data_IF_320096690043
#
_entry.id   IF_320096690043
#
_cell.length_a   1.000
_cell.length_b   1.000
_cell.length_c   1.000
_cell.angle_alpha   90.00
_cell.angle_beta   90.00
_cell.angle_gamma   90.00
#
_symmetry.space_group_name_H-M   'P 1'
#
loop_
_entity.id
_entity.type
_entity.pdbx_description
1 polymer ?
#
# COMPACT_ATOMS: atom_id res chain seq x y z
N UNK A 1 -24.09 22.53 -30.14
CA UNK A 1 -24.22 22.20 -29.07
C UNK A 1 -23.62 20.51 -28.55
N UNK A 2 -22.26 21.01 -28.59
CA UNK A 2 -21.28 19.41 -27.88
C UNK A 2 -21.65 19.12 -27.21
N UNK A 3 -22.36 18.20 -26.54
CA UNK A 3 -22.56 17.64 -25.25
C UNK A 3 -21.60 17.41 -24.84
N UNK A 4 -20.40 17.72 -23.99
CA UNK A 4 -19.34 17.09 -23.60
C UNK A 4 -19.69 15.80 -22.97
N UNK A 5 -18.99 15.03 -23.62
CA UNK A 5 -19.36 13.51 -23.32
C UNK A 5 -18.57 13.10 -22.45
N UNK A 6 -19.05 12.66 -20.87
CA UNK A 6 -18.51 12.72 -19.71
C UNK A 6 -17.65 11.71 -20.15
N UNK A 7 -16.52 11.37 -19.77
CA UNK A 7 -15.27 10.35 -20.06
C UNK A 7 -14.90 9.32 -18.55
N UNK A 8 -15.36 8.35 -18.62
CA UNK A 8 -15.59 7.80 -17.63
C UNK A 8 -14.40 6.78 -17.46
N UNK A 9 -13.65 6.38 -16.57
CA UNK A 9 -12.48 5.85 -16.17
C UNK A 9 -12.84 4.64 -14.89
N UNK A 10 -12.26 3.71 -14.60
CA UNK A 10 -12.64 2.58 -14.04
C UNK A 10 -11.16 3.12 -13.13
N UNK A 11 -11.57 3.41 -11.81
CA UNK A 11 -11.05 3.70 -10.48
C UNK A 11 -11.32 2.70 -9.73
N UNK A 12 -9.88 2.32 -9.34
CA UNK A 12 -10.20 1.29 -7.79
C UNK A 12 -9.06 1.39 -6.94
N UNK A 13 -9.50 1.26 -5.66
CA UNK A 13 -8.67 1.39 -4.54
C UNK A 13 -9.05 0.66 -3.40
N UNK A 14 -8.24 0.77 -2.71
CA UNK A 14 -8.53 -0.01 -1.04
C UNK A 14 -9.56 0.34 -0.08
N UNK A 15 -10.68 -0.53 0.85
CA UNK A 15 -11.31 -0.32 1.56
C UNK A 15 -10.63 0.74 2.88
N UNK A 16 -9.54 0.45 3.20
CA UNK A 16 -8.64 1.20 4.31
C UNK A 16 -9.13 2.58 4.56
N UNK A 17 -8.55 3.13 5.79
CA UNK A 17 -9.34 4.65 6.06
C UNK A 17 -8.30 5.46 5.21
N UNK A 18 -7.22 5.40 4.96
CA UNK A 18 -6.39 6.41 4.98
C UNK A 18 -6.92 6.27 2.89
N UNK A 19 -6.95 5.50 1.89
CA UNK A 19 -7.32 5.37 0.68
C UNK A 19 -9.14 6.22 0.47
N UNK A 20 -10.36 5.94 1.73
CA UNK A 20 -11.52 6.08 1.66
C UNK A 20 -11.44 7.68 1.92
N UNK A 21 -10.35 7.90 2.58
CA UNK A 21 -9.97 9.16 2.96
C UNK A 21 -9.78 9.99 1.72
N UNK A 22 -8.87 9.44 0.97
CA UNK A 22 -8.10 10.18 -0.18
C UNK A 22 -8.93 10.72 -1.36
N UNK A 23 -9.82 9.46 -1.32
CA UNK A 23 -10.89 9.77 -2.43
C UNK A 23 -11.96 9.93 -2.23
N UNK A 24 -12.83 10.18 -0.95
CA UNK A 24 -13.59 10.57 -0.28
C UNK A 24 -14.53 12.12 -1.20
N UNK A 25 -13.39 12.80 -1.56
CA UNK A 25 -14.07 14.16 -2.22
C UNK A 25 -14.28 13.70 -3.94
N UNK A 26 -13.72 13.13 -4.38
CA UNK A 26 -14.11 12.15 -5.84
C UNK A 26 -14.77 11.37 -5.55
N UNK A 27 -15.49 10.46 -4.86
CA UNK A 27 -16.56 9.03 -4.23
C UNK A 27 -17.58 10.12 -4.21
N UNK A 28 -17.84 10.99 -3.99
CA UNK A 28 -18.75 11.98 -3.35
C UNK A 28 -19.38 13.29 -4.05
N UNK A 29 -18.12 12.97 -5.10
CA UNK A 29 -18.51 14.79 -6.02
C UNK A 29 -18.16 15.86 -5.18
N UNK A 30 -17.52 15.88 -3.80
CA UNK A 30 -17.06 17.70 -3.24
C UNK A 30 -16.59 18.10 -4.23
N UNK A 31 -15.88 17.72 -5.32
CA UNK A 31 -14.92 18.65 -5.88
C UNK A 31 -15.16 18.56 -7.42
N UNK A 32 -14.75 19.94 -8.39
CA UNK A 32 -15.40 19.29 -9.98
C UNK A 32 -14.59 18.72 -10.40
N UNK A 33 -15.11 17.53 -10.89
CA UNK A 33 -14.49 16.68 -11.78
C UNK A 33 -13.83 16.80 -12.85
N UNK A 34 -14.03 18.19 -13.54
CA UNK A 34 -13.98 19.06 -14.87
C UNK A 34 -14.21 18.05 -16.07
N UNK A 35 -15.37 17.24 -16.05
CA UNK A 35 -16.55 16.81 -16.77
C UNK A 35 -16.00 15.39 -17.20
N UNK A 36 -15.09 14.65 -16.02
CA UNK A 36 -14.36 13.25 -15.38
C UNK A 36 -15.22 12.47 -14.81
N UNK A 37 -16.15 10.92 -15.73
CA UNK A 37 -16.55 10.43 -14.20
C UNK A 37 -15.53 9.08 -13.87
N UNK A 38 -16.00 8.39 -12.77
CA UNK A 38 -15.29 7.17 -12.21
C UNK A 38 -16.51 6.33 -11.74
N UNK A 39 -16.01 5.16 -12.45
CA UNK A 39 -16.34 3.97 -12.11
C UNK A 39 -15.86 2.82 -10.89
N UNK A 40 -16.32 3.85 -9.64
CA UNK A 40 -15.40 2.97 -8.68
C UNK A 40 -15.60 1.68 -8.28
N UNK A 41 -14.77 1.10 -7.95
CA UNK A 41 -14.21 -0.56 -7.85
C UNK A 41 -13.03 -0.38 -6.38
N UNK A 42 -13.91 -0.99 -5.10
CA UNK A 42 -12.93 -1.28 -3.89
C UNK A 42 -12.85 -2.74 -3.60
N UNK A 43 -11.56 -2.97 -2.98
CA UNK A 43 -10.94 -4.02 -2.82
C UNK A 43 -9.93 -4.19 -1.88
N UNK A 44 -9.92 -5.41 -1.23
CA UNK A 44 -8.05 -5.12 -0.85
C UNK A 44 -6.82 -4.72 -1.47
N UNK A 45 -6.19 -4.45 -0.93
CA UNK A 45 -4.65 -4.04 -1.71
C UNK A 45 -4.09 -4.92 -2.60
N UNK A 46 -4.63 -6.70 -2.02
CA UNK A 46 -3.76 -7.72 -3.17
C UNK A 46 -4.60 -8.38 -3.98
N UNK A 47 -5.70 -7.91 -3.67
CA UNK A 47 -6.91 -8.46 -4.53
C UNK A 47 -6.94 -7.58 -5.93
N UNK A 48 -6.53 -5.97 -5.73
CA UNK A 48 -5.89 -5.17 -6.40
C UNK A 48 -4.65 -5.14 -7.38
N UNK A 49 -3.36 -5.88 -6.59
CA UNK A 49 -2.59 -6.23 -7.38
C UNK A 49 -2.46 -7.43 -8.39
N UNK A 50 -3.71 -8.05 -8.15
CA UNK A 50 -4.14 -9.50 -8.96
C UNK A 50 -4.83 -8.50 -10.23
N UNK A 51 -5.57 -8.06 -9.73
CA UNK A 51 -6.89 -7.27 -10.86
C UNK A 51 -5.44 -7.01 -11.82
N UNK A 52 -5.13 -6.07 -11.45
CA UNK A 52 -3.86 -5.15 -12.26
C UNK A 52 -3.03 -5.82 -13.15
N UNK A 53 -2.63 -7.26 -12.73
CA UNK A 53 -1.92 -7.83 -13.33
C UNK A 53 -2.71 -8.81 -14.89
N UNK A 54 -4.33 -7.92 -14.75
CA UNK A 54 -5.15 -8.57 -15.77
C UNK A 54 -5.75 -7.27 -16.27
N UNK A 55 -5.27 -5.73 -15.54
CA UNK A 55 -5.19 -4.66 -16.55
C UNK A 55 -6.79 -4.38 -16.40
N UNK A 56 -7.17 -4.67 -15.25
CA UNK A 56 -8.51 -4.87 -15.03
C UNK A 56 -9.44 -3.41 -15.33
N UNK A 57 -8.49 -1.93 -14.43
CA UNK A 57 -8.34 -1.08 -13.82
C UNK A 57 -7.93 0.15 -14.67
N UNK A 58 -8.21 1.06 -14.81
CA UNK A 58 -7.58 2.52 -15.79
C UNK A 58 -6.80 3.18 -15.07
N UNK A 59 -7.06 3.76 -13.31
CA UNK A 59 -6.43 3.53 -12.22
C UNK A 59 -6.31 2.78 -11.25
N UNK A 60 -5.90 2.82 -10.69
CA UNK A 60 -5.32 1.97 -9.30
C UNK A 60 -4.61 1.70 -8.34
N UNK A 61 -5.07 1.48 -7.00
CA UNK A 61 -4.30 1.71 -6.09
C UNK A 61 -3.45 0.08 -6.05
N UNK A 62 -2.34 0.26 -5.63
CA UNK A 62 -1.15 -0.56 -6.14
C UNK A 62 0.11 -0.71 -4.96
N UNK A 63 0.61 -1.92 -4.22
CA UNK A 63 1.63 -2.39 -3.91
C UNK A 63 2.71 -1.38 -4.45
N UNK A 64 3.85 -1.03 -4.14
CA UNK A 64 5.18 -0.66 -4.90
C UNK A 64 5.77 -1.81 -5.58
N UNK A 65 5.60 -2.20 -4.07
CA UNK A 65 6.22 -4.23 -5.01
C UNK A 65 5.31 -4.27 -6.59
N UNK A 66 4.03 -4.58 -6.32
CA UNK A 66 3.23 -4.96 -7.79
C UNK A 66 3.16 -3.61 -9.01
N UNK A 67 3.39 -2.58 -8.11
CA UNK A 67 3.45 -2.13 -9.79
C UNK A 67 5.39 -2.13 -10.23
N UNK A 68 6.44 -2.40 -9.48
CA UNK A 68 7.36 -3.06 -10.05
C UNK A 68 7.69 -3.53 -11.18
N UNK A 69 6.18 -4.49 -11.21
CA UNK A 69 6.54 -5.78 -11.58
C UNK A 69 5.46 -5.66 -13.08
N UNK A 70 5.01 -4.38 -12.94
CA UNK A 70 3.72 -3.87 -14.00
C UNK A 70 4.12 -2.65 -14.60
N UNK A 71 5.31 -2.40 -14.67
CA UNK A 71 5.64 -1.10 -14.94
C UNK A 71 5.84 -0.61 -16.82
N UNK A 72 5.08 -1.91 -17.56
CA UNK A 72 5.07 -2.52 -18.76
C UNK A 72 3.74 -1.53 -19.31
N UNK A 73 3.07 -1.99 -18.02
CA UNK A 73 1.29 -1.44 -18.24
C UNK A 73 0.91 -0.13 -17.42
N UNK A 74 1.20 0.00 -16.90
CA UNK A 74 1.19 1.09 -15.15
C UNK A 74 2.37 1.93 -15.68
N UNK A 75 1.86 3.56 -15.13
CA UNK A 75 3.28 4.31 -14.58
C UNK A 75 1.98 4.46 -13.13
N UNK A 76 3.28 5.40 -12.28
CA UNK A 76 3.52 5.88 -11.17
C UNK A 76 2.22 7.41 -11.35
N UNK A 77 1.71 7.17 -10.51
CA UNK A 77 1.15 9.18 -9.90
C UNK A 77 1.83 9.59 -9.11
N UNK A 78 2.25 11.12 -8.98
CA UNK A 78 3.13 11.63 -7.94
C UNK A 78 1.56 11.66 -6.62
N UNK A 79 0.87 11.75 -6.60
CA UNK A 79 -0.74 11.41 -5.50
C UNK A 79 -1.23 10.98 -5.54
N UNK A 80 -1.61 10.76 -4.41
CA UNK A 80 -2.54 9.60 -3.53
C UNK A 80 -1.43 8.40 -3.10
N UNK A 81 -0.04 8.48 -3.04
CA UNK A 81 0.75 7.59 -2.61
C UNK A 81 0.46 7.35 -0.87
N UNK A 82 0.29 5.98 -0.34
CA UNK A 82 1.10 5.67 1.39
C UNK A 82 2.16 5.72 1.26
N UNK A 83 2.89 6.35 1.88
CA UNK A 83 4.57 6.70 2.31
C UNK A 83 4.39 7.52 3.38
N UNK A 84 6.08 7.28 4.12
CA UNK A 84 5.98 7.82 5.35
C UNK A 84 6.72 7.19 6.13
N UNK A 85 7.59 7.83 7.49
CA UNK A 85 7.70 7.06 8.11
C UNK A 85 6.94 6.59 9.87
N UNK A 86 7.86 5.59 10.29
CA UNK A 86 7.29 5.03 11.00
C UNK A 86 6.09 4.21 10.69
N UNK A 87 5.65 4.02 9.50
CA UNK A 87 4.32 3.50 8.98
C UNK A 87 4.58 1.86 8.72
N UNK A 88 5.86 1.37 8.67
CA UNK A 88 6.03 0.35 8.18
C UNK A 88 4.98 -0.78 8.18
N UNK A 89 4.98 -2.22 7.78
CA UNK A 89 4.76 -3.38 8.23
C UNK A 89 5.63 -3.93 9.44
N UNK A 90 4.51 -4.85 10.47
CA UNK A 90 5.36 -5.10 11.21
C UNK A 90 5.72 -6.39 11.34
N UNK A 91 6.56 -7.79 11.88
CA UNK A 91 6.83 -9.25 11.83
C UNK A 91 6.26 -9.30 13.40
N UNK A 92 5.11 -9.94 13.54
CA UNK A 92 5.02 -10.56 15.04
C UNK A 92 4.72 -11.91 15.34
N UNK A 93 5.04 -12.30 16.56
CA UNK A 93 4.79 -13.92 16.99
C UNK A 93 4.16 -14.03 17.73
N UNK A 94 3.80 -15.32 18.79
CA UNK A 94 3.77 -15.67 19.89
C UNK A 94 4.82 -15.25 20.78
N UNK A 95 5.24 -14.93 22.12
CA UNK A 95 6.50 -14.28 22.82
C UNK A 95 6.94 -15.52 23.04
N UNK A 96 8.46 -15.97 23.20
CA UNK A 96 9.01 -16.23 23.10
C UNK A 96 9.55 -17.15 21.86
N UNK A 97 9.03 -16.62 20.66
CA UNK A 97 9.50 -16.92 19.03
C UNK A 97 10.43 -16.26 19.05
N UNK A 98 11.50 -17.44 17.96
CA UNK A 98 12.75 -16.61 18.16
C UNK A 98 12.89 -17.10 16.34
N UNK A 99 13.97 -16.14 15.49
CA UNK A 99 14.76 -17.07 14.46
C UNK A 99 15.63 -17.91 14.75
N UNK A 100 16.07 -17.85 16.08
CA UNK A 100 17.13 -18.54 16.47
C UNK A 100 17.10 -19.68 17.22
N UNK A 101 15.78 -20.14 17.35
CA UNK A 101 15.27 -21.35 17.85
C UNK A 101 14.36 -22.10 17.19
N UNK A 102 14.60 -22.41 16.44
CA UNK A 102 14.25 -23.27 15.45
C UNK A 102 13.58 -25.16 15.58
N UNK A 103 14.06 -24.96 16.64
CA UNK A 103 13.97 -26.76 17.06
C UNK A 103 14.58 -27.60 15.77
N UNK A 104 15.48 -27.12 14.79
CA UNK A 104 15.83 -27.83 13.22
C UNK A 104 14.47 -28.07 12.50
N UNK A 105 13.23 -27.38 12.94
CA UNK A 105 12.32 -26.71 12.10
C UNK A 105 12.45 -26.21 10.72
N UNK A 106 11.91 -26.06 9.68
CA UNK A 106 11.53 -24.87 8.94
C UNK A 106 10.54 -24.27 9.06
N UNK A 107 10.69 -22.73 9.61
CA UNK A 107 9.30 -21.76 10.43
C UNK A 107 8.65 -21.28 9.11
N UNK A 108 7.59 -20.93 9.42
CA UNK A 108 6.23 -20.51 9.07
C UNK A 108 5.97 -19.41 9.23
N UNK A 109 5.92 -18.47 8.10
CA UNK A 109 5.24 -16.89 8.09
C UNK A 109 4.29 -16.53 6.96
N UNK A 110 3.26 -16.41 7.80
CA UNK A 110 2.42 -16.10 7.21
C UNK A 110 1.82 -14.52 6.56
N UNK A 111 1.70 -14.30 5.77
CA UNK A 111 1.87 -13.11 4.49
C UNK A 111 0.52 -12.53 3.58
N UNK A 112 0.28 -11.30 3.67
CA UNK A 112 -0.38 -10.82 3.08
C UNK A 112 -0.78 -10.84 1.84
N UNK A 113 -0.05 -11.52 1.31
CA UNK A 113 0.22 -11.54 -0.20
C UNK A 113 2.07 -11.40 -0.76
N UNK A 114 1.79 -11.85 -1.71
CA UNK A 114 3.55 -11.91 -2.16
C UNK A 114 3.60 -11.22 -3.71
N UNK A 115 2.64 -10.21 -3.73
CA UNK A 115 2.62 -8.73 -4.59
C UNK A 115 2.42 -7.88 -3.33
N UNK A 116 2.75 -7.80 -2.23
CA UNK A 116 2.48 -6.61 -1.59
C UNK A 116 3.78 -5.97 -1.11
N UNK A 117 4.35 -4.45 -0.82
CA UNK A 117 5.53 -3.94 -0.34
C UNK A 117 6.09 -4.81 0.58
N UNK A 118 4.98 -5.27 1.83
CA UNK A 118 5.05 -5.73 2.87
C UNK A 118 6.12 -7.26 2.81
N UNK A 119 5.34 -7.82 1.84
CA UNK A 119 6.31 -8.97 1.59
C UNK A 119 7.96 -8.45 0.76
N UNK A 120 8.06 -8.09 -0.17
CA UNK A 120 9.46 -7.46 -0.28
C UNK A 120 9.92 -7.01 0.51
N UNK A 121 9.89 -6.10 1.76
CA UNK A 121 10.41 -5.86 3.21
C UNK A 121 10.64 -6.97 3.82
N UNK A 122 9.85 -7.43 4.17
CA UNK A 122 10.33 -8.76 4.88
C UNK A 122 11.71 -9.63 4.41
N UNK A 123 11.23 -10.02 2.86
CA UNK A 123 12.91 -10.80 1.89
C UNK A 123 13.78 -9.72 2.22
N UNK A 124 13.81 -8.96 2.25
CA UNK A 124 14.86 -7.73 2.34
C UNK A 124 15.47 -7.99 3.45
N UNK A 125 15.04 -7.56 4.53
CA UNK A 125 15.06 -7.80 6.37
C UNK A 125 15.78 -9.24 6.21
N UNK A 126 15.60 -9.91 5.66
CA UNK A 126 16.08 -11.41 6.04
C UNK A 126 17.05 -11.84 5.29
N UNK A 127 17.11 -11.40 4.11
CA UNK A 127 18.40 -11.34 3.18
C UNK A 127 19.64 -10.63 4.10
N UNK A 128 19.14 -9.46 4.69
CA UNK A 128 20.47 -9.11 5.61
C UNK A 128 20.46 -9.07 6.91
N UNK A 129 19.75 -9.64 7.45
CA UNK A 129 19.41 -9.55 8.73
C UNK A 129 19.71 -11.30 9.20
N UNK A 130 19.17 -12.37 8.69
CA UNK A 130 19.06 -13.57 8.73
C UNK A 130 19.51 -14.38 7.59
N UNK A 131 20.28 -14.18 6.39
CA UNK A 131 20.60 -15.01 5.18
C UNK A 131 20.14 -16.55 5.61
N UNK A 132 20.86 -16.92 6.71
CA UNK A 132 20.78 -18.45 6.95
C UNK A 132 19.71 -19.21 7.40
N UNK A 133 18.29 -18.27 7.69
CA UNK A 133 17.18 -18.62 8.04
C UNK A 133 15.85 -19.15 7.13
N UNK A 134 15.65 -20.35 6.84
CA UNK A 134 15.12 -21.48 5.90
C UNK A 134 13.54 -20.99 6.75
N UNK A 135 12.47 -20.44 5.45
CA UNK A 135 11.16 -20.68 6.20
C UNK A 135 10.10 -21.03 5.02
N UNK A 136 9.04 -21.06 5.35
CA UNK A 136 8.12 -21.61 4.19
C UNK A 136 6.98 -20.27 4.17
N UNK A 137 6.06 -19.82 3.39
CA UNK A 137 5.73 -18.67 3.27
C UNK A 137 4.08 -19.09 3.01
N UNK A 138 3.56 -18.35 3.86
CA UNK A 138 1.99 -18.80 4.06
C UNK A 138 0.88 -17.62 3.39
N UNK A 139 0.75 -17.34 2.04
CA UNK A 139 0.26 -16.30 1.81
C UNK A 139 -1.56 -16.38 2.40
N UNK A 140 -2.13 -15.20 3.03
CA UNK A 140 -3.54 -15.13 3.36
C UNK A 140 -3.97 -14.09 3.40
N UNK A 141 -4.97 -13.61 3.30
CA UNK A 141 -5.71 -12.46 3.47
C UNK A 141 -5.53 -11.39 4.93
N UNK A 142 -5.30 -10.92 5.11
CA UNK A 142 -4.31 -9.92 6.30
C UNK A 142 -5.26 -9.76 7.52
N UNK A 143 -6.43 -10.24 7.42
CA UNK A 143 -6.95 -10.48 9.05
C UNK A 143 -6.89 -11.85 9.46
N UNK A 144 -6.52 -12.28 8.50
CA UNK A 144 -6.25 -13.82 9.02
C UNK A 144 -5.08 -14.14 9.44
N UNK A 145 -3.99 -13.67 9.45
CA UNK A 145 -2.70 -13.39 9.77
C UNK A 145 -2.29 -13.56 11.13
N UNK A 146 -3.23 -12.42 12.27
CA UNK A 146 -3.13 -12.74 13.19
C UNK A 146 -3.60 -13.84 14.10
N UNK A 147 -4.87 -14.00 13.88
CA UNK A 147 -5.29 -15.32 13.96
C UNK A 147 -4.30 -16.84 13.91
N UNK A 148 -3.98 -16.75 12.64
CA UNK A 148 -3.38 -17.95 12.66
C UNK A 148 -1.45 -17.96 13.41
N UNK A 149 -1.32 -17.09 13.85
CA UNK A 149 -0.01 -16.51 14.32
C UNK A 149 -0.65 -17.23 16.02
N UNK A 150 -1.74 -17.01 16.19
CA UNK A 150 -2.65 -16.90 17.79
C UNK A 150 -2.30 -18.32 18.10
N UNK A 151 -2.97 -19.08 17.23
CA UNK A 151 -3.95 -20.48 17.10
C UNK A 151 -2.27 -21.08 16.55
N UNK A 152 -1.29 -20.91 16.85
CA UNK A 152 0.08 -21.56 16.12
C UNK A 152 -0.09 -22.30 14.56
N UNK A 153 -0.71 -21.64 14.01
CA UNK A 153 -0.95 -21.82 12.19
C UNK A 153 0.28 -21.27 11.54
N UNK A 154 0.77 -20.56 12.16
CA UNK A 154 1.84 -20.54 11.81
C UNK A 154 3.05 -19.58 12.56
N UNK A 155 4.28 -19.33 12.71
CA UNK A 155 4.89 -19.25 13.56
C UNK A 155 5.30 -17.77 13.89
N UNK A 156 5.28 -17.01 12.23
CA UNK A 156 5.57 -15.20 12.09
C UNK A 156 4.22 -14.84 11.74
N UNK A 157 3.82 -13.78 11.62
CA UNK A 157 3.01 -13.06 10.99
C UNK A 157 3.32 -11.42 10.35
N UNK A 158 3.17 -11.68 9.32
CA UNK A 158 3.64 -10.19 8.44
C UNK A 158 2.70 -9.35 8.32
N UNK A 159 2.21 -8.29 9.30
CA UNK A 159 0.90 -7.76 9.73
C UNK A 159 1.45 -6.59 9.11
N UNK A 160 0.33 -5.86 8.17
CA UNK A 160 -0.07 -4.13 7.64
C UNK A 160 -1.38 -3.20 8.23
N UNK A 161 -1.50 -2.50 7.69
CA UNK A 161 -2.78 -1.69 7.87
C UNK A 161 -3.06 -1.55 9.46
N UNK A 162 -4.25 -1.80 10.21
CA UNK A 162 -4.41 -1.22 11.57
C UNK A 162 -4.14 -2.70 12.42
N UNK A 163 -3.75 -3.97 11.79
CA UNK A 163 -2.73 -4.42 12.47
C UNK A 163 -2.10 -4.00 13.71
N UNK A 164 -1.14 -3.10 12.96
CA UNK A 164 -0.31 -2.42 13.93
C UNK A 164 -0.71 -2.17 15.15
N UNK A 165 -1.68 -1.56 15.45
CA UNK A 165 -2.49 -1.18 16.79
C UNK A 165 -3.28 -2.39 17.65
N UNK A 166 -3.75 -3.54 17.09
CA UNK A 166 -4.60 -4.30 17.71
C UNK A 166 -3.84 -5.91 17.52
N UNK A 167 -2.57 -5.57 17.43
CA UNK A 167 -1.49 -7.14 17.73
C UNK A 167 -1.47 -7.52 19.00
N UNK A 168 -1.02 -6.22 20.01
CA UNK A 168 -0.92 -6.71 21.52
C UNK A 168 -2.21 -7.16 22.14
N UNK A 169 -3.82 -6.48 21.80
CA UNK A 169 -4.57 -7.49 22.50
C UNK A 169 -4.73 -8.79 22.48
N UNK A 170 -4.10 -9.24 21.39
CA UNK A 170 -4.16 -10.58 20.61
C UNK A 170 -2.73 -11.41 21.69
N UNK A 171 -2.21 -10.99 22.13
CA UNK A 171 -1.30 -11.56 23.27
C UNK A 171 0.21 -11.84 21.79
N UNK A 172 0.02 -11.26 20.78
CA UNK A 172 1.17 -11.37 20.45
C UNK A 172 2.45 -9.84 20.33
N UNK A 173 3.44 -10.37 20.07
CA UNK A 173 4.60 -9.38 20.14
C UNK A 173 5.55 -8.99 18.84
N UNK A 174 5.63 -7.54 18.90
CA UNK A 174 6.82 -7.09 18.11
C UNK A 174 8.01 -7.99 18.05
N UNK A 175 8.54 -8.61 16.99
CA UNK A 175 9.58 -9.27 16.47
C UNK A 175 10.65 -8.09 15.27
N UNK A 176 10.33 -7.01 14.91
CA UNK A 176 10.88 -6.30 13.61
C UNK A 176 9.62 -5.24 13.53
N UNK A 177 10.45 -4.43 13.41
CA UNK A 177 9.95 -3.05 12.15
C UNK A 177 10.62 -3.07 11.35
N UNK A 178 9.90 -3.84 10.12
CA UNK A 178 9.85 -3.21 9.14
C UNK A 178 10.65 -1.92 8.25
N UNK A 179 9.70 -1.40 8.81
CA UNK A 179 9.63 0.47 8.41
C UNK A 179 11.07 1.04 8.88
N UNK A 180 10.80 0.45 10.14
CA UNK A 180 12.68 1.67 11.22
C UNK A 180 13.73 0.72 10.47
N UNK A 181 13.47 -0.75 10.17
CA UNK A 181 14.87 -1.14 9.58
C UNK A 181 15.41 -0.20 8.34
N UNK A 182 14.16 -0.13 7.31
CA UNK A 182 14.32 0.65 6.46
C UNK A 182 14.82 1.85 6.44
N UNK A 183 14.35 2.42 6.96
CA UNK A 183 14.84 4.24 7.50
C UNK A 183 15.74 4.16 8.33
N UNK A 184 16.57 3.17 8.45
CA UNK A 184 17.67 3.03 9.33
C UNK A 184 18.94 3.07 8.43
N UNK A 185 18.68 1.86 7.47
CA UNK A 185 19.50 1.54 6.36
C UNK A 185 19.16 2.20 5.20
N UNK A 186 18.20 2.94 5.04
CA UNK A 186 18.21 4.03 3.34
C UNK A 186 18.60 5.60 4.34
N UNK A 187 18.08 5.96 5.30
CA UNK A 187 17.75 7.71 5.39
C UNK A 187 16.31 8.14 4.54
N UNK A 188 15.78 7.49 4.31
CA UNK A 188 14.40 7.63 3.49
C UNK A 188 12.92 6.92 3.89
N UNK A 189 12.18 7.83 3.78
CA UNK A 189 10.86 7.23 4.13
C UNK A 189 10.40 5.95 3.63
N UNK A 190 9.93 4.99 4.08
CA UNK A 190 9.26 3.88 3.32
C UNK A 190 7.91 4.28 2.37
N UNK A 191 8.51 3.82 1.20
CA UNK A 191 7.01 3.45 -0.06
C UNK A 191 6.10 2.15 0.56
N UNK A 192 4.88 2.45 0.85
CA UNK A 192 4.28 1.10 1.02
C UNK A 192 2.69 0.99 -0.38
N UNK A 193 2.32 2.08 -0.60
CA UNK A 193 1.47 1.88 -1.75
C UNK A 193 1.31 2.84 -2.26
N UNK A 194 1.02 3.02 -3.97
CA UNK A 194 0.76 4.18 -4.71
C UNK A 194 -0.49 4.10 -5.12
N UNK A 195 -0.58 4.92 -6.17
CA UNK A 195 -2.21 5.29 -7.30
C UNK A 195 -0.82 5.11 -8.57
N UNK A 196 -1.49 4.31 -9.27
CA UNK A 196 -0.95 4.02 -10.79
C UNK A 196 -2.21 4.10 -11.82
N UNK A 197 -1.72 4.18 -12.79
CA UNK A 197 -2.48 5.04 -14.19
C UNK A 197 -2.04 4.11 -15.41
N UNK A 198 -2.71 3.48 -16.26
CA UNK A 198 -2.43 2.95 -17.85
C UNK A 198 -2.12 3.86 -18.26
N UNK A 199 -0.93 3.14 -18.56
CA UNK A 199 -0.13 4.29 -20.23
C UNK A 199 -0.51 4.28 -21.24
N UNK A 200 -1.33 3.49 -21.84
CA UNK A 200 -2.38 3.56 -22.79
C UNK A 200 -3.86 4.70 -22.51
N UNK A 201 -3.53 5.49 -21.63
CA UNK A 201 -4.41 6.32 -21.42
C UNK A 201 -3.54 7.97 -21.96
N UNK A 202 -2.39 7.80 -21.89
CA UNK A 202 -1.39 9.02 -22.21
C UNK A 202 -1.04 9.89 -21.59
N UNK A 203 -0.15 10.77 -22.01
CA UNK A 203 0.09 11.59 -20.43
C UNK A 203 -0.67 12.81 -19.99
N UNK A 204 -1.75 13.27 -21.13
CA UNK A 204 -2.18 14.25 -20.95
C UNK A 204 -3.96 14.04 -19.80
N UNK A 205 -4.12 12.69 -20.04
CA UNK A 205 -4.85 11.97 -19.13
C UNK A 205 -4.27 11.65 -18.31
N UNK A 206 -3.33 10.93 -17.84
CA UNK A 206 -2.79 10.73 -16.73
C UNK A 206 -2.34 12.22 -16.06
N UNK A 207 -1.93 13.03 -16.46
CA UNK A 207 -1.60 14.47 -15.55
C UNK A 207 -2.67 15.13 -14.76
N UNK A 208 -3.68 14.81 -15.73
CA UNK A 208 -5.51 15.48 -15.57
C UNK A 208 -6.04 14.46 -14.22
N UNK A 209 -5.44 12.93 -14.43
CA UNK A 209 -6.49 12.59 -13.29
C UNK A 209 -5.25 12.64 -11.85
N UNK A 210 -4.19 12.85 -12.35
CA UNK A 210 -3.23 13.15 -11.06
C UNK A 210 -4.06 14.05 -10.30
N UNK A 211 -3.80 15.64 -11.22
CA UNK A 211 -4.15 17.21 -10.78
C UNK A 211 -5.58 16.27 -10.06
N UNK A 212 -6.48 15.93 -10.47
CA UNK A 212 -8.15 15.85 -9.26
C UNK A 212 -7.92 15.19 -8.58
N UNK A 213 -6.57 13.82 -8.15
CA UNK A 213 -6.62 13.15 -7.30
C UNK A 213 -5.68 14.19 -6.09
N UNK A 214 -4.95 14.91 -6.73
CA UNK A 214 -4.38 15.82 -5.92
C UNK A 214 -5.36 16.49 -5.26
N UNK A 215 -6.48 17.39 -6.24
CA UNK A 215 -7.52 18.42 -5.41
C UNK A 215 -8.32 17.46 -4.36
N UNK A 216 -8.68 15.97 -4.77
CA UNK A 216 -9.30 15.41 -3.44
C UNK A 216 -8.50 15.37 -2.12
N UNK A 217 -7.44 15.17 -2.21
CA UNK A 217 -6.46 14.90 -0.78
C UNK A 217 -6.38 16.46 -0.15
N UNK A 218 -6.26 17.63 -1.46
CA UNK A 218 -6.11 18.70 -0.64
C UNK A 218 -7.64 19.10 0.01
N UNK A 219 -8.59 18.65 -0.52
CA UNK A 219 -9.99 19.04 -0.14
C UNK A 219 -10.60 17.82 1.09
N UNK A 220 -9.73 16.76 1.24
CA UNK A 220 -9.24 15.75 2.64
C UNK A 220 -9.26 16.69 3.51
N UNK A 221 -8.13 17.01 3.44
CA UNK A 221 -7.42 17.94 4.24
C UNK A 221 -7.87 19.22 4.70
N UNK A 222 -8.35 19.88 4.27
CA UNK A 222 -9.23 21.27 4.80
C UNK A 222 -10.59 20.78 4.73
N UNK A 223 -10.68 19.80 4.52
CA UNK A 223 -12.42 19.67 5.13
C UNK A 223 -11.99 17.56 5.95
N UNK A 224 -12.30 17.46 6.59
CA UNK A 224 -11.47 16.06 7.44
C UNK A 224 -12.87 15.16 7.70
N UNK A 225 -13.77 16.07 8.11
CA UNK A 225 -15.05 15.84 8.93
C UNK A 225 -16.16 15.46 7.51
N UNK A 226 -15.75 15.65 6.55
CA UNK A 226 -16.72 15.70 4.99
C UNK A 226 -16.83 14.74 4.62
N UNK A 227 -17.57 13.87 4.08
CA UNK A 227 -17.68 12.84 4.02
C UNK A 227 -17.07 11.44 4.94
N UNK A 228 -17.16 11.53 6.14
CA UNK A 228 -16.69 10.58 7.28
C UNK A 228 -17.49 9.34 7.41
N UNK A 229 -19.20 9.29 7.09
CA UNK A 229 -19.71 8.19 6.47
C UNK A 229 -19.21 7.66 5.68
N UNK A 230 -18.88 7.76 4.26
CA UNK A 230 -18.09 7.30 3.75
C UNK A 230 -16.69 5.95 4.04
N UNK A 231 -16.14 7.01 4.85
CA UNK A 231 -14.84 6.12 5.30
C UNK A 231 -15.86 4.82 6.09
N UNK A 232 -15.88 5.11 6.90
CA UNK A 232 -16.87 4.47 8.07
C UNK A 232 -17.64 3.46 7.51
N UNK A 233 -18.39 3.80 6.29
CA UNK A 233 -19.04 2.33 5.47
C UNK A 233 -17.99 1.44 4.50
N UNK A 234 -16.91 1.67 4.63
CA UNK A 234 -15.91 0.89 4.00
C UNK A 234 -14.85 0.33 4.76
N UNK A 235 -14.53 0.86 6.20
CA UNK A 235 -14.46 0.53 6.91
C UNK A 235 -13.90 -0.56 7.75
N UNK A 236 -12.99 -1.98 7.15
CA UNK A 236 -13.04 -3.07 8.02
C UNK A 236 -13.09 -3.21 9.83
N UNK A 237 -12.27 -1.91 10.41
CA UNK A 237 -12.27 -1.79 11.48
C UNK A 237 -13.49 -0.81 11.95
N UNK A 238 -14.25 -0.58 13.22
CA UNK A 238 -15.60 0.17 13.12
C UNK A 238 -15.03 1.19 14.13
N UNK A 239 -13.88 0.94 15.31
CA UNK A 239 -13.36 1.94 15.97
C UNK A 239 -13.13 3.02 15.34
N UNK A 240 -13.75 4.25 15.51
CA UNK A 240 -13.80 5.55 15.16
C UNK A 240 -11.83 6.08 15.89
N UNK A 241 -11.41 5.96 16.69
CA UNK A 241 -10.07 6.02 17.36
C UNK A 241 -9.07 5.56 16.27
N UNK A 242 -9.32 4.28 15.73
CA UNK A 242 -8.45 3.15 15.30
C UNK A 242 -8.33 3.78 14.01
N UNK A 243 -9.59 3.88 13.36
CA UNK A 243 -9.54 4.93 12.04
C UNK A 243 -9.09 5.80 11.42
N UNK A 244 -9.22 7.03 12.66
CA UNK A 244 -8.44 8.41 13.02
C UNK A 244 -6.67 8.27 12.79
N UNK A 245 -6.15 7.38 13.67
CA UNK A 245 -4.79 6.68 14.11
C UNK A 245 -4.27 6.34 12.69
N UNK A 246 -4.98 5.74 11.48
CA UNK A 246 -4.64 4.95 10.74
C UNK A 246 -4.73 6.23 9.83
N UNK A 247 -5.74 6.95 9.71
CA UNK A 247 -5.56 8.54 8.67
C UNK A 247 -3.92 8.99 8.77
N UNK A 248 -3.93 9.41 10.31
CA UNK A 248 -2.94 10.62 10.67
C UNK A 248 -1.58 9.57 10.25
N UNK A 249 -1.43 7.97 10.45
CA UNK A 249 -0.19 7.68 10.00
C UNK A 249 0.21 7.51 8.65
N UNK A 250 -1.17 7.22 7.97
CA UNK A 250 -0.73 7.35 6.14
C UNK A 250 -0.96 7.88 5.39
N UNK A 251 -1.87 9.68 5.77
CA UNK A 251 -2.04 10.17 4.86
C UNK A 251 -1.32 11.52 5.25
N UNK A 252 -0.53 11.58 4.27
CA UNK A 252 0.50 13.30 4.60
C UNK A 252 0.97 13.49 3.70
N UNK A 253 1.62 14.84 3.53
CA UNK A 253 2.36 15.80 2.12
C UNK A 253 2.70 14.40 1.04
N UNK A 254 3.31 13.58 1.60
CA UNK A 254 3.25 12.62 0.09
C UNK A 254 2.36 11.81 -0.41
N UNK A 255 1.07 12.03 0.19
CA UNK A 255 -0.41 11.21 0.20
C UNK A 255 -0.48 12.95 -1.15
N UNK A 256 -0.27 13.81 -0.75
CA UNK A 256 -0.72 15.36 -1.65
C UNK A 256 0.26 15.23 -3.24
N UNK A 257 1.81 14.79 -2.69
CA UNK A 257 2.44 14.84 -3.46
C UNK A 257 3.95 14.11 -3.10
N UNK A 258 4.49 13.41 -4.01
CA UNK A 258 5.64 12.33 -3.32
C UNK A 258 6.89 13.61 -3.68
N UNK A 259 6.77 14.68 -3.71
CA UNK A 259 7.87 15.47 -4.01
C UNK A 259 9.27 15.24 -4.04
N UNK A 260 10.68 15.69 -4.11
CA UNK A 260 11.60 14.72 -4.45
C UNK A 260 12.15 14.18 -3.27
N UNK A 261 11.62 14.07 -1.91
CA UNK A 261 12.04 12.85 -1.22
C UNK A 261 11.03 11.45 -1.20
N UNK A 262 9.90 11.77 -1.43
CA UNK A 262 9.19 10.76 -1.99
C UNK A 262 9.57 10.03 -3.22
N UNK A 263 10.38 10.87 -4.34
CA UNK A 263 10.35 9.97 -5.46
C UNK A 263 12.56 9.33 -5.61
N UNK A 264 12.76 10.08 -3.97
CA UNK A 264 14.42 9.49 -4.11
C UNK A 264 13.94 7.81 -3.00
N UNK A 265 12.47 7.96 -2.20
CA UNK A 265 12.87 6.93 -2.02
C UNK A 265 11.75 5.51 -2.52
N UNK A 266 11.13 6.24 -3.46
CA UNK A 266 10.50 5.00 -4.65
C UNK A 266 11.75 4.65 -5.62
N UNK A 267 12.41 5.60 -6.23
CA UNK A 267 13.66 5.20 -6.61
C UNK A 267 14.69 3.94 -5.81
N UNK A 268 14.76 4.20 -4.22
CA UNK A 268 15.60 3.46 -3.90
C UNK A 268 15.04 2.20 -3.44
N UNK A 269 13.60 2.14 -3.02
CA UNK A 269 13.17 0.83 -3.37
C UNK A 269 12.93 0.10 -4.57
N UNK A 270 12.93 0.66 -5.62
CA UNK A 270 12.91 0.17 -7.27
C UNK A 270 14.50 -0.31 -7.35
N UNK A 271 15.28 0.24 -7.23
CA UNK A 271 16.74 -0.05 -7.09
C UNK A 271 16.81 -1.53 -6.19
N UNK A 272 16.30 -1.48 -5.30
CA UNK A 272 16.82 -2.63 -4.25
C UNK A 272 16.07 -3.85 -4.96
N UNK A 273 14.88 -3.23 -4.75
CA UNK A 273 14.17 -5.00 -5.58
C UNK A 273 14.74 -5.55 -6.94
N UNK A 274 14.97 -4.48 -7.65
CA UNK A 274 16.10 -4.98 -8.96
C UNK A 274 17.25 -5.79 -8.33
N UNK A 275 18.23 -5.37 -7.97
CA UNK A 275 19.30 -6.13 -6.94
C UNK A 275 19.11 -7.34 -6.65
N UNK A 276 18.11 -7.37 -6.05
CA UNK A 276 17.57 -8.71 -5.34
C UNK A 276 16.66 -9.74 -6.77
N UNK A 277 16.59 -9.25 -7.15
CA UNK A 277 15.69 -10.16 -8.54
C UNK A 277 14.35 -10.21 -7.89
N UNK A 278 13.57 -8.90 -7.26
CA UNK A 278 12.18 -9.32 -6.74
C UNK A 278 11.55 -8.24 -8.47
N UNK A 279 11.98 -7.80 -8.94
CA UNK A 279 11.27 -6.96 -9.95
C UNK A 279 12.24 -7.05 -10.85
N UNK A 280 11.31 -6.91 -12.00
CA UNK A 280 12.51 -7.22 -13.76
C UNK A 280 13.24 -5.59 -13.52
N UNK A 281 13.92 -5.59 -14.42
CA UNK A 281 14.68 -4.15 -15.16
C UNK A 281 13.85 -3.78 -16.29
N UNK A 282 14.07 -2.71 -16.17
CA UNK A 282 13.19 -1.91 -17.34
C UNK A 282 13.99 -0.39 -17.76
N UNK A 283 13.53 0.29 -18.70
CA UNK A 283 14.06 1.39 -18.83
C UNK A 283 12.70 2.28 -18.95
N UNK A 284 12.16 1.60 -18.81
CA UNK A 284 10.67 2.67 -19.01
C UNK A 284 10.29 3.79 -17.72
N UNK A 285 9.91 4.83 -17.81
CA UNK A 285 9.93 5.86 -17.00
C UNK A 285 8.87 5.65 -16.28
N UNK A 286 9.19 5.75 -14.51
CA UNK A 286 8.60 4.78 -13.48
C UNK A 286 7.44 6.33 -13.99
N UNK A 287 7.36 7.52 -13.81
CA UNK A 287 6.28 8.45 -13.60
C UNK A 287 5.64 8.52 -14.67
N UNK A 288 4.05 9.23 -15.02
CA UNK A 288 2.87 9.38 -15.76
C UNK A 288 3.18 10.57 -16.15
N UNK A 289 3.71 11.33 -15.56
CA UNK A 289 3.53 13.06 -15.81
C UNK A 289 4.52 13.45 -14.88
#
# INVERSE_FOLDING_TARGET
MNVNQTRTFRLAYSSCPNDTFIFKAIARQLIDLNGIGFDIHIDDVEALNQAAVKVTHDITKLSFAALGNLLDRYALLRSGAALGNGCGPLLVSRPGCSFQDTGGRRLTVAVPGMGTTAYHLFRFFMADRFPEVDFTIHPMSFEKIMPAVADQRADFGLIIHEGRFVYPAMGLVQIADLGQWWEDKTGLPIPLGCIAVRRDLGLETACHIQTLIRRGVDHAFAHPDQGADYIRQHAQEMEDQVIRQHIDLYVNDFSKDLGNTGEQAVTAFFAYARKTGMIPDTDLPLFAC
#
